data_IF_078095143897
#
_entry.id   IF_078095143897
#
_cell.length_a   1.000
_cell.length_b   1.000
_cell.length_c   1.000
_cell.angle_alpha   90.00
_cell.angle_beta   90.00
_cell.angle_gamma   90.00
#
_symmetry.space_group_name_H-M   'P 1'
#
loop_
_entity.id
_entity.type
_entity.pdbx_description
1 polymer ?
#
# COMPACT_ATOMS: atom_id res chain seq x y z
N UNK A 1 3.43 -3.60 18.53
CA UNK A 1 2.87 -4.52 18.04
C UNK A 1 1.51 -4.11 17.27
N UNK A 2 2.10 -3.09 15.64
CA UNK A 2 0.37 -3.05 15.10
C UNK A 2 -0.27 -3.81 14.27
N UNK A 3 -1.05 -3.27 15.17
CA UNK A 3 -2.12 -4.00 14.20
C UNK A 3 -2.50 -3.76 12.64
N UNK A 4 -2.59 -4.74 12.07
CA UNK A 4 -2.66 -4.23 10.34
C UNK A 4 -4.00 -4.59 10.45
N UNK A 5 -5.03 -3.41 10.97
CA UNK A 5 -6.36 -4.11 10.41
C UNK A 5 -6.59 -4.60 8.91
N UNK A 6 -7.33 -5.38 9.07
CA UNK A 6 -8.46 -5.83 8.08
C UNK A 6 -8.69 -4.60 7.25
N UNK A 7 -9.24 -4.63 6.10
CA UNK A 7 -9.30 -3.66 5.22
C UNK A 7 -10.94 -2.73 5.79
N UNK A 8 -10.69 -2.73 6.77
CA UNK A 8 -11.53 -2.11 7.86
C UNK A 8 -11.28 -0.67 7.92
N UNK A 9 -12.00 0.13 7.16
CA UNK A 9 -11.33 1.60 7.57
C UNK A 9 -12.88 2.00 8.47
N UNK A 10 -12.27 3.33 9.88
CA UNK A 10 -13.13 3.56 10.46
C UNK A 10 -13.82 5.04 10.42
N UNK A 11 -14.42 5.97 11.12
CA UNK A 11 -14.72 7.13 11.24
C UNK A 11 -14.29 7.97 12.26
N UNK A 12 -13.54 7.45 13.01
CA UNK A 12 -12.96 7.84 14.72
C UNK A 12 -12.17 9.03 14.32
N UNK A 13 -12.05 10.02 14.91
CA UNK A 13 -11.43 11.24 14.22
C UNK A 13 -11.90 11.81 13.38
N UNK A 14 -12.60 11.52 12.45
CA UNK A 14 -13.18 12.23 11.24
C UNK A 14 -13.53 13.98 11.50
N UNK A 15 -12.93 14.34 10.47
CA UNK A 15 -13.12 15.93 10.60
C UNK A 15 -14.07 16.50 9.42
N UNK A 16 -14.44 17.80 9.96
CA UNK A 16 -15.58 18.26 8.40
C UNK A 16 -15.09 19.62 8.31
N UNK A 17 -15.31 19.50 6.80
CA UNK A 17 -14.56 20.79 5.92
C UNK A 17 -16.19 21.29 5.36
N UNK A 18 -15.76 23.04 4.78
CA UNK A 18 -16.78 23.37 4.04
C UNK A 18 -15.82 23.76 2.93
N UNK A 19 -15.92 22.87 1.80
CA UNK A 19 -14.53 22.96 0.38
C UNK A 19 -15.13 24.31 -0.56
N UNK A 20 -16.71 24.58 -0.44
CA UNK A 20 -16.80 25.88 -1.10
C UNK A 20 -16.19 26.69 -0.29
N UNK A 21 -15.88 27.20 1.03
CA UNK A 21 -15.09 27.92 1.67
C UNK A 21 -13.89 28.07 1.57
N UNK A 22 -13.20 26.46 2.00
CA UNK A 22 -12.43 25.97 2.37
C UNK A 22 -11.55 25.18 1.63
N UNK A 23 -10.78 25.04 0.41
CA UNK A 23 -10.47 24.21 -0.17
C UNK A 23 -9.34 23.37 0.13
N UNK A 24 -8.40 23.90 1.45
CA UNK A 24 -7.21 23.80 1.72
C UNK A 24 -7.68 23.02 2.91
N UNK A 25 -8.93 22.58 3.44
CA UNK A 25 -8.71 21.51 4.45
C UNK A 25 -8.50 22.55 6.11
N UNK A 26 -8.82 23.31 6.38
CA UNK A 26 -7.94 24.32 7.75
C UNK A 26 -8.89 24.26 8.95
N UNK A 27 -9.48 24.64 8.34
CA UNK A 27 -11.04 24.97 9.30
C UNK A 27 -11.58 23.13 9.60
N UNK A 28 -11.36 22.68 11.05
CA UNK A 28 -12.34 21.72 10.85
C UNK A 28 -13.34 21.94 11.96
N UNK A 29 -14.63 21.65 11.19
CA UNK A 29 -16.16 22.21 11.94
C UNK A 29 -16.70 21.10 12.36
N UNK A 30 -16.10 20.09 12.47
CA UNK A 30 -16.40 18.95 12.76
C UNK A 30 -17.41 19.21 14.32
N UNK A 31 -16.82 19.45 15.59
CA UNK A 31 -16.79 20.12 16.58
C UNK A 31 -18.13 21.25 16.44
N UNK A 32 -18.18 21.84 16.05
CA UNK A 32 -19.18 22.96 15.61
C UNK A 32 -20.63 22.70 14.71
N UNK A 33 -20.78 21.33 14.02
CA UNK A 33 -21.46 20.61 12.78
C UNK A 33 -21.84 19.28 13.72
N UNK A 34 -21.78 18.97 14.92
CA UNK A 34 -21.64 17.36 15.47
C UNK A 34 -22.86 16.72 15.00
N UNK A 35 -23.61 16.85 14.63
CA UNK A 35 -24.84 16.18 14.57
C UNK A 35 -24.48 15.87 12.57
N UNK A 36 -24.27 16.94 11.83
CA UNK A 36 -24.15 16.78 10.22
C UNK A 36 -22.90 15.50 10.30
N UNK A 37 -21.78 15.82 11.12
CA UNK A 37 -21.06 14.86 11.21
C UNK A 37 -21.09 13.20 11.78
N UNK A 38 -21.96 13.00 12.56
CA UNK A 38 -23.01 11.86 12.77
C UNK A 38 -23.48 11.30 11.86
N UNK A 39 -24.51 11.64 11.11
CA UNK A 39 -24.97 12.08 9.87
C UNK A 39 -24.14 11.23 8.98
N UNK A 40 -23.08 12.03 8.43
CA UNK A 40 -22.25 11.86 7.50
C UNK A 40 -21.46 10.61 7.18
N UNK A 41 -20.89 10.65 8.66
CA UNK A 41 -20.59 8.99 9.47
C UNK A 41 -21.12 7.82 9.25
N UNK A 42 -22.35 7.97 9.55
CA UNK A 42 -23.80 6.82 9.51
C UNK A 42 -23.84 6.34 8.08
N UNK A 43 -23.93 7.50 7.37
CA UNK A 43 -23.79 7.22 5.91
C UNK A 43 -22.83 6.43 4.92
N UNK A 44 -21.39 6.51 5.52
CA UNK A 44 -20.39 6.01 4.94
C UNK A 44 -20.04 4.96 6.16
N UNK A 45 -20.77 4.85 7.01
CA UNK A 45 -20.62 2.97 7.89
C UNK A 45 -21.36 2.30 7.14
N UNK A 46 -22.46 2.77 6.62
CA UNK A 46 -23.16 1.66 6.06
C UNK A 46 -23.12 1.53 4.52
N UNK A 47 -22.59 2.66 3.57
CA UNK A 47 -21.78 1.91 2.11
C UNK A 47 -20.44 1.22 2.18
N UNK A 48 -19.86 1.31 3.10
CA UNK A 48 -18.61 0.51 3.57
C UNK A 48 -18.67 -0.78 4.31
N UNK A 49 -20.00 -0.95 4.60
CA UNK A 49 -20.28 -2.15 4.89
C UNK A 49 -20.70 -3.76 4.09
N UNK A 50 -21.23 -2.78 2.87
CA UNK A 50 -21.43 -3.46 1.33
C UNK A 50 -20.28 -3.62 0.67
N UNK A 51 -19.00 -3.25 1.13
CA UNK A 51 -17.86 -3.42 0.46
C UNK A 51 -17.32 -4.77 0.54
N UNK A 52 -16.69 -5.68 -0.49
CA UNK A 52 -16.38 -6.96 -0.33
C UNK A 52 -14.61 -6.47 0.39
N UNK A 53 -14.39 -7.58 0.86
CA UNK A 53 -12.50 -6.93 1.52
C UNK A 53 -11.69 -7.10 0.25
N UNK A 54 -10.61 -6.34 0.67
CA UNK A 54 -10.21 -5.92 -0.62
C UNK A 54 -8.88 -7.42 -0.86
N UNK A 55 -9.18 -8.07 -2.31
CA UNK A 55 -8.27 -8.87 -2.58
C UNK A 55 -6.45 -8.74 -2.66
N UNK A 56 -6.63 -7.85 -2.27
CA UNK A 56 -4.44 -7.98 -1.97
C UNK A 56 -4.21 -7.30 -0.39
N UNK A 57 -3.24 -7.95 0.03
CA UNK A 57 -2.86 -7.14 1.49
C UNK A 57 -1.67 -6.33 1.06
N UNK A 58 -1.45 -5.48 1.46
CA UNK A 58 -0.06 -4.91 2.15
C UNK A 58 0.47 -5.75 3.04
N UNK A 59 1.90 -5.68 2.22
CA UNK A 59 3.36 -6.80 2.74
C UNK A 59 2.95 -8.33 1.99
N UNK A 60 2.33 -8.27 1.36
CA UNK A 60 2.94 -9.84 0.06
C UNK A 60 4.16 -9.55 -0.38
N UNK A 61 4.38 -10.56 0.02
CA UNK A 61 5.96 -10.73 -0.80
C UNK A 61 5.86 -10.90 -2.16
N UNK A 62 6.27 -10.27 -3.42
CA UNK A 62 6.21 -10.76 -4.58
C UNK A 62 6.55 -11.71 -5.21
N UNK A 63 5.83 -12.90 -4.77
CA UNK A 63 6.47 -14.14 -5.36
C UNK A 63 7.85 -14.24 -5.24
N UNK A 64 8.23 -14.82 -3.70
CA UNK A 64 9.57 -15.80 -2.84
C UNK A 64 9.07 -16.94 -3.63
N UNK A 65 8.80 -17.43 -4.81
CA UNK A 65 9.26 -18.51 -5.57
C UNK A 65 10.85 -18.92 -5.27
N UNK A 66 11.31 -19.35 -4.39
CA UNK A 66 12.93 -19.84 -4.28
C UNK A 66 12.80 -20.75 -5.19
N UNK A 67 12.72 -20.48 -6.70
CA UNK A 67 13.56 -21.10 -7.26
C UNK A 67 15.39 -20.94 -7.24
N UNK A 68 15.81 -21.76 -6.90
CA UNK A 68 17.39 -21.44 -6.85
C UNK A 68 17.90 -21.37 -8.24
N UNK A 69 18.73 -20.17 -9.01
CA UNK A 69 18.82 -20.01 -10.13
C UNK A 69 19.91 -20.71 -9.85
N UNK A 70 19.59 -21.69 -11.21
CA UNK A 70 20.70 -22.49 -11.18
C UNK A 70 22.06 -21.55 -11.84
N UNK A 71 23.23 -21.65 -10.38
CA UNK A 71 24.78 -20.96 -10.92
C UNK A 71 25.27 -21.40 -11.53
N UNK A 72 24.91 -20.86 -12.96
CA UNK A 72 26.13 -21.51 -14.16
C UNK A 72 27.30 -21.39 -14.02
N UNK A 73 28.13 -22.52 -13.55
CA UNK A 73 29.20 -23.19 -13.52
C UNK A 73 30.39 -22.10 -13.48
N UNK A 74 30.75 -21.05 -12.81
CA UNK A 74 31.60 -19.80 -13.11
C UNK A 74 33.41 -20.48 -13.16
N UNK A 75 33.70 -21.70 -13.22
CA UNK A 75 34.48 -22.30 -12.56
C UNK A 75 35.59 -22.79 -14.11
N UNK A 76 35.52 -22.45 -15.50
CA UNK A 76 36.02 -23.15 -16.57
C UNK A 76 36.71 -22.52 -17.39
N UNK A 77 37.20 -21.31 -16.90
CA UNK A 77 38.37 -20.11 -17.60
C UNK A 77 39.32 -20.13 -17.01
N UNK A 78 40.39 -21.27 -17.52
CA UNK A 78 41.39 -21.32 -17.01
C UNK A 78 42.26 -19.97 -17.51
N UNK A 79 43.20 -19.89 -16.92
CA UNK A 79 44.23 -18.63 -17.23
C UNK A 79 45.72 -19.00 -17.63
N UNK A 80 46.00 -19.85 -18.85
CA UNK A 80 46.77 -19.84 -19.53
C UNK A 80 47.25 -21.06 -20.54
N UNK A 81 46.78 -20.87 -21.88
CA UNK A 81 48.17 -21.35 -22.92
C UNK A 81 47.79 -20.71 -23.90
N UNK A 82 49.32 -20.76 -24.49
CA UNK A 82 50.02 -19.97 -25.71
C UNK A 82 49.31 -20.02 -27.15
N UNK A 83 49.63 -19.61 -27.66
CA UNK A 83 50.33 -19.04 -29.05
C UNK A 83 50.17 -18.13 -30.34
N UNK A 84 51.01 -17.57 -30.67
CA UNK A 84 51.59 -16.96 -32.21
C UNK A 84 50.83 -16.85 -32.68
N UNK A 85 51.41 -15.00 -33.46
CA UNK A 85 52.19 -14.47 -34.71
C UNK A 85 51.02 -14.47 -36.32
N UNK A 86 51.24 -13.29 -36.32
CA UNK A 86 50.83 -12.71 -38.02
C UNK A 86 49.70 -12.92 -38.59
N UNK A 87 49.29 -11.74 -38.84
CA UNK A 87 49.94 -10.85 -40.30
C UNK A 87 50.10 -9.76 -40.44
#
# INVERSE_FOLDING_TARGET
MGQISSGTASTDGAQLFNLAEDLSERLNLAQQNPKKTEELAGLWNRWNSELPEPAWKPGGTRGATDSPRPTANRSARDPSTTKTAAK
#
